data_IF_119806410360
#
_entry.id   IF_119806410360
#
_cell.length_a   1.000
_cell.length_b   1.000
_cell.length_c   1.000
_cell.angle_alpha   90.00
_cell.angle_beta   90.00
_cell.angle_gamma   90.00
#
_symmetry.space_group_name_H-M   'P 1'
#
loop_
_entity.id
_entity.type
_entity.pdbx_description
1 polymer ?
#
# COMPACT_ATOMS: atom_id res chain seq x y z
N UNK A 1 -7.90 -14.08 -7.60
CA UNK A 1 -7.15 -14.87 -8.19
C UNK A 1 -6.19 -13.71 -7.50
N UNK A 2 -4.51 -14.07 -6.65
CA UNK A 2 -3.62 -12.75 -6.74
C UNK A 2 -3.25 -12.26 -7.88
N UNK A 3 -2.80 -10.89 -7.47
CA UNK A 3 -1.80 -10.68 -8.75
C UNK A 3 -0.49 -10.45 -8.10
N UNK A 4 0.50 -10.80 -8.98
CA UNK A 4 1.82 -10.66 -8.73
C UNK A 4 2.24 -9.29 -8.54
N UNK A 5 2.47 -8.70 -7.15
CA UNK A 5 3.22 -7.54 -6.76
C UNK A 5 4.64 -7.13 -6.41
N UNK A 6 5.20 -5.76 -6.82
CA UNK A 6 6.24 -5.88 -5.91
C UNK A 6 6.20 -4.73 -4.51
N UNK A 7 7.23 -4.88 -4.03
CA UNK A 7 7.64 -4.08 -2.57
C UNK A 7 8.66 -3.27 -2.92
N UNK A 8 9.08 -1.95 -2.98
CA UNK A 8 9.91 -1.11 -2.92
C UNK A 8 9.65 -0.74 -1.62
N UNK A 9 11.37 -0.21 -0.42
CA UNK A 9 11.46 -0.04 0.40
C UNK A 9 12.06 1.07 0.38
N UNK A 10 12.36 2.18 0.92
CA UNK A 10 13.15 3.47 1.33
C UNK A 10 12.94 4.00 2.33
N UNK A 11 13.53 4.29 3.42
CA UNK A 11 13.76 5.13 4.55
C UNK A 11 12.29 5.62 5.33
N UNK A 12 11.52 4.16 5.51
CA UNK A 12 10.72 3.96 6.03
C UNK A 12 9.31 4.35 5.01
N UNK A 13 9.85 4.67 3.62
CA UNK A 13 8.46 4.86 2.55
C UNK A 13 8.40 3.02 3.04
N UNK A 14 7.20 2.99 2.15
CA UNK A 14 6.98 1.85 1.42
C UNK A 14 5.84 1.80 0.38
N UNK A 15 6.02 1.27 -0.75
CA UNK A 15 5.04 1.02 -2.00
C UNK A 15 4.68 -0.17 -2.40
N UNK A 16 3.83 -0.35 -2.76
CA UNK A 16 3.36 -1.69 -3.20
C UNK A 16 2.62 -1.55 -4.54
N UNK A 17 3.38 -2.08 -5.46
CA UNK A 17 3.47 -2.16 -6.73
C UNK A 17 2.36 -3.51 -7.43
N UNK A 18 1.48 -3.48 -7.50
CA UNK A 18 0.32 -4.52 -8.47
C UNK A 18 0.38 -4.49 -10.19
N UNK A 19 1.24 -3.35 -10.89
CA UNK A 19 1.27 -3.71 -12.09
C UNK A 19 2.18 -2.71 -12.51
N UNK A 20 3.43 -2.68 -11.97
CA UNK A 20 5.19 -2.26 -12.20
C UNK A 20 5.17 -1.87 -13.85
N UNK A 21 5.57 -0.65 -14.01
CA UNK A 21 5.46 0.22 -15.35
C UNK A 21 4.14 1.08 -15.69
N UNK A 22 3.42 0.47 -15.26
CA UNK A 22 1.74 1.77 -16.02
C UNK A 22 1.72 2.73 -14.91
N UNK A 23 2.00 4.03 -16.13
CA UNK A 23 1.31 5.48 -14.87
C UNK A 23 0.18 5.36 -14.24
N UNK A 24 0.52 5.96 -13.18
CA UNK A 24 0.05 5.73 -12.22
C UNK A 24 -0.44 7.45 -11.55
N UNK A 25 -1.65 7.95 -11.50
CA UNK A 25 -1.92 8.65 -10.68
C UNK A 25 -2.24 8.70 -8.98
N UNK A 26 -1.59 8.89 -8.31
CA UNK A 26 -1.98 8.91 -6.69
C UNK A 26 -2.40 10.21 -6.26
N UNK A 27 -3.84 9.38 -5.55
CA UNK A 27 -5.03 9.99 -5.22
C UNK A 27 -5.15 9.88 -3.14
N UNK A 28 -5.06 10.54 -2.76
CA UNK A 28 -5.16 10.83 -1.61
C UNK A 28 -6.76 10.66 -0.85
N UNK A 29 -7.40 10.74 -2.28
CA UNK A 29 -9.32 10.38 -2.41
C UNK A 29 -9.41 8.53 -2.32
N UNK A 30 -9.77 7.76 -1.54
CA UNK A 30 -10.28 6.85 -1.20
C UNK A 30 -11.83 7.48 -1.21
N UNK A 31 -12.98 6.63 -1.73
CA UNK A 31 -14.34 6.85 -2.18
C UNK A 31 -14.96 7.06 -0.55
N UNK A 32 -14.17 7.36 0.42
CA UNK A 32 -14.74 8.19 1.48
C UNK A 32 -14.54 9.68 2.17
N UNK A 33 -14.81 10.04 2.88
CA UNK A 33 -14.32 11.53 3.47
C UNK A 33 -13.32 11.38 4.48
N UNK A 34 -12.57 10.31 4.34
CA UNK A 34 -11.33 9.89 5.57
C UNK A 34 -9.95 10.29 4.81
N UNK A 35 -9.54 11.26 5.64
CA UNK A 35 -7.97 11.46 5.52
C UNK A 35 -7.34 10.31 5.75
N UNK A 36 -6.89 9.40 4.50
CA UNK A 36 -5.62 8.03 4.35
C UNK A 36 -4.09 8.62 4.85
N UNK A 37 -3.50 7.49 5.29
CA UNK A 37 -2.35 7.97 5.47
C UNK A 37 -1.27 7.39 4.49
N UNK A 38 -2.23 6.76 3.16
CA UNK A 38 -1.92 6.61 2.03
C UNK A 38 -2.23 7.05 1.25
N UNK A 39 -1.23 7.00 -0.16
CA UNK A 39 -1.38 7.43 -1.25
C UNK A 39 -1.86 6.56 -2.01
N UNK A 40 -3.22 6.34 -2.97
CA UNK A 40 -3.59 4.95 -3.61
C UNK A 40 -3.84 5.29 -4.80
N UNK A 41 -2.74 4.70 -5.84
CA UNK A 41 -2.09 4.57 -6.89
C UNK A 41 -3.48 4.28 -7.81
N UNK A 42 -3.68 4.99 -8.89
CA UNK A 42 -4.61 4.48 -9.90
C UNK A 42 -4.39 4.84 -11.15
N UNK A 43 -4.65 3.64 -12.13
CA UNK A 43 -4.22 3.98 -13.70
C UNK A 43 -4.94 5.64 -14.14
N UNK A 44 -4.02 6.72 -14.22
CA UNK A 44 -4.28 7.93 -14.71
C UNK A 44 -5.51 7.77 -16.01
N UNK A 45 -5.17 6.93 -16.48
CA UNK A 45 -6.33 7.06 -17.66
C UNK A 45 -7.60 7.03 -17.61
N UNK A 46 -7.82 5.79 -16.78
CA UNK A 46 -8.86 5.17 -16.57
C UNK A 46 -9.87 5.90 -15.15
N UNK A 47 -8.89 6.50 -14.52
CA UNK A 47 -9.41 7.71 -13.63
C UNK A 47 -9.96 9.24 -14.49
N UNK A 48 -9.53 9.55 -15.54
CA UNK A 48 -9.73 10.43 -16.09
C UNK A 48 -11.05 10.02 -17.03
N UNK A 49 -11.59 9.11 -17.10
CA UNK A 49 -12.76 8.32 -17.86
C UNK A 49 -13.80 8.06 -16.45
N UNK A 50 -13.34 8.32 -15.34
CA UNK A 50 -14.33 7.96 -14.14
C UNK A 50 -14.19 6.39 -13.66
N UNK A 51 -13.61 5.99 -14.31
CA UNK A 51 -13.08 5.15 -13.90
C UNK A 51 -11.86 4.47 -12.86
N UNK A 52 -12.08 3.40 -12.03
CA UNK A 52 -10.95 3.52 -10.90
C UNK A 52 -10.21 1.58 -11.02
N UNK A 53 -9.30 1.95 -11.64
CA UNK A 53 -8.43 0.07 -11.51
C UNK A 53 -6.94 1.14 -10.60
N UNK A 54 -6.85 0.34 -9.63
CA UNK A 54 -6.02 0.11 -8.62
C UNK A 54 -4.65 -0.06 -8.71
N UNK A 55 -4.02 0.32 -8.94
CA UNK A 55 -2.21 -0.06 -9.38
C UNK A 55 -1.39 0.08 -8.46
N UNK A 56 -1.53 0.25 -6.88
CA UNK A 56 -0.68 0.58 -5.74
C UNK A 56 -1.02 1.51 -4.58
N UNK A 57 -0.44 0.75 -3.38
CA UNK A 57 -0.39 1.59 -2.52
C UNK A 57 1.38 2.37 -2.22
N UNK A 58 1.21 3.32 -1.70
CA UNK A 58 2.30 4.22 -1.14
C UNK A 58 2.27 5.05 -0.41
N UNK A 59 2.53 4.54 0.91
CA UNK A 59 3.24 4.97 2.43
C UNK A 59 4.19 5.49 2.50
N UNK A 60 4.43 6.98 3.15
CA UNK A 60 5.29 7.88 3.22
C UNK A 60 6.49 7.15 4.43
N UNK A 61 5.28 6.63 5.23
CA UNK A 61 5.94 6.44 6.98
C UNK A 61 5.16 5.06 7.37
N UNK A 62 5.90 3.93 6.93
CA UNK A 62 4.73 2.58 7.59
C UNK A 62 5.20 2.40 9.22
N UNK A 63 5.64 3.08 9.57
CA UNK A 63 5.59 3.67 11.33
C UNK A 63 4.74 4.60 11.72
N UNK A 64 3.95 5.51 11.39
CA UNK A 64 2.81 5.79 11.30
C UNK A 64 1.01 4.79 10.89
N UNK A 65 1.30 3.61 10.27
CA UNK A 65 0.45 2.88 10.23
C UNK A 65 0.31 2.18 11.24
N UNK A 66 -1.05 2.36 12.20
CA UNK A 66 -1.82 1.67 13.19
C UNK A 66 -2.42 0.72 12.47
N UNK A 67 -3.07 0.12 13.62
CA UNK A 67 -3.82 -1.43 13.40
C UNK A 67 -5.17 -1.03 13.31
N UNK A 68 -5.42 0.74 13.63
CA UNK A 68 -6.80 0.80 13.09
C UNK A 68 -7.39 0.88 11.72
N UNK A 69 -5.76 1.57 10.92
CA UNK A 69 -5.93 1.88 9.55
C UNK A 69 -5.68 0.44 8.16
N UNK A 70 -4.92 -0.30 9.10
CA UNK A 70 -5.03 -1.22 8.73
C UNK A 70 -5.94 -2.60 8.60
N UNK A 71 -7.34 -2.42 10.05
CA UNK A 71 -8.46 -2.60 9.83
C UNK A 71 -9.54 -2.10 9.22
N UNK A 72 -9.12 -0.70 8.77
CA UNK A 72 -9.76 0.32 7.62
C UNK A 72 -9.18 -0.51 6.44
N UNK A 73 -8.44 -0.53 5.79
CA UNK A 73 -7.48 -1.06 4.52
C UNK A 73 -8.76 -2.10 4.41
N UNK A 74 -8.96 -3.28 5.14
CA UNK A 74 -9.18 -5.04 4.54
C UNK A 74 -10.40 -4.63 4.69
N UNK A 75 -11.49 -3.46 4.93
CA UNK A 75 -12.83 -3.50 4.82
C UNK A 75 -12.88 -2.81 3.09
N UNK A 76 -11.94 -2.46 2.41
CA UNK A 76 -11.92 -1.90 1.34
C UNK A 76 -12.02 -2.90 0.47
N UNK A 77 -12.02 -3.39 -0.84
CA UNK A 77 -12.33 -4.16 -2.19
C UNK A 77 -11.05 -4.02 -2.62
N UNK A 78 -9.90 -4.27 -2.18
CA UNK A 78 -8.68 -4.01 -2.69
C UNK A 78 -8.45 -5.82 -3.10
N UNK A 79 -7.68 -6.02 -4.26
CA UNK A 79 -7.16 -7.35 -5.09
C UNK A 79 -5.94 -7.64 -4.08
N UNK A 80 -6.37 -9.31 -3.45
CA UNK A 80 -5.13 -9.78 -3.01
C UNK A 80 -3.72 -9.63 -3.98
N UNK A 81 -2.51 -10.05 -3.40
CA UNK A 81 -1.55 -9.88 -3.89
C UNK A 81 -0.82 -11.37 -3.48
N UNK A 82 0.25 -11.46 -4.18
CA UNK A 82 1.36 -12.61 -4.46
C UNK A 82 2.86 -10.89 -3.87
N UNK A 83 3.51 -11.55 -3.32
CA UNK A 83 4.83 -10.69 -2.86
C UNK A 83 6.13 -11.36 -3.49
N UNK A 84 6.45 -12.36 -3.85
CA UNK A 84 7.19 -13.64 -4.01
C UNK A 84 8.93 -12.92 -2.95
N UNK A 85 9.45 -12.24 -3.12
CA UNK A 85 10.37 -11.48 -2.93
C UNK A 85 10.63 -11.31 -1.17
N UNK A 86 9.22 -11.17 -0.78
CA UNK A 86 8.47 -11.23 0.80
C UNK A 86 8.32 -12.47 1.08
N UNK A 87 8.05 -13.43 0.30
CA UNK A 87 7.35 -15.03 0.70
C UNK A 87 6.11 -14.29 1.35
N UNK A 88 5.35 -13.60 0.54
CA UNK A 88 3.94 -13.50 0.89
C UNK A 88 2.91 -14.28 -0.25
N UNK A 89 2.43 -14.71 -0.08
CA UNK A 89 1.29 -15.32 -1.22
C UNK A 89 -0.22 -15.32 -0.61
N UNK A 90 -0.72 -14.92 -1.80
CA UNK A 90 -2.73 -14.74 -1.16
C UNK A 90 -2.86 -13.80 -0.52
N UNK A 91 -2.50 -12.83 -0.02
CA UNK A 91 -2.34 -12.04 1.07
C UNK A 91 -3.12 -10.42 0.65
N UNK A 92 -3.88 -9.68 1.73
CA UNK A 92 -4.35 -8.67 1.46
C UNK A 92 -3.26 -7.39 1.72
N UNK A 93 -3.48 -6.33 1.02
CA UNK A 93 -2.63 -5.06 0.91
C UNK A 93 -2.03 -4.82 2.51
N UNK A 94 -3.17 -4.98 3.12
CA UNK A 94 -2.80 -4.55 4.72
C UNK A 94 -1.78 -5.53 5.50
N UNK A 95 -2.02 -7.19 5.26
CA UNK A 95 -1.18 -8.17 5.46
C UNK A 95 0.46 -7.65 4.97
N UNK A 96 0.74 -6.75 3.94
CA UNK A 96 2.02 -6.78 3.28
C UNK A 96 2.26 -5.69 4.03
N UNK A 97 1.39 -4.63 4.63
CA UNK A 97 1.90 -3.28 5.49
C UNK A 97 2.59 -3.73 6.60
N UNK A 98 1.25 -5.00 7.14
CA UNK A 98 1.86 -5.50 8.76
C UNK A 98 3.65 -5.88 8.69
N UNK A 99 3.19 -6.78 7.67
CA UNK A 99 5.11 -7.45 7.42
C UNK A 99 5.72 -6.29 6.94
N UNK A 100 5.48 -5.21 6.60
CA UNK A 100 6.40 -3.94 6.15
C UNK A 100 7.29 -3.36 7.67
N UNK A 101 6.09 -3.49 8.48
CA UNK A 101 5.74 -2.77 9.62
C UNK A 101 7.10 -3.17 10.81
N UNK A 102 6.91 -4.54 10.44
CA UNK A 102 7.40 -5.26 11.55
C UNK A 102 9.18 -5.68 10.76
N UNK A 103 9.04 -5.74 9.55
CA UNK A 103 10.73 -6.11 8.90
C UNK A 103 11.26 -5.10 8.82
N UNK A 104 11.21 -3.48 8.28
CA UNK A 104 11.62 -2.46 8.31
C UNK A 104 11.36 -1.07 9.59
N UNK A 105 11.65 -1.72 10.69
CA UNK A 105 10.83 -0.58 11.79
C UNK A 105 12.02 0.55 11.43
N UNK A 106 11.17 2.15 11.44
CA UNK A 106 11.49 3.31 11.08
C UNK A 106 12.64 3.46 12.48
N UNK A 107 13.98 4.02 11.24
CA UNK A 107 15.05 4.33 12.41
C UNK A 107 14.72 5.23 13.53
N UNK A 108 13.64 5.96 13.33
CA UNK A 108 13.17 6.75 14.36
C UNK A 108 13.07 6.00 15.72
N UNK A 109 12.81 4.79 15.76
CA UNK A 109 12.59 4.23 16.58
C UNK A 109 13.56 3.55 17.84
N UNK A 110 14.86 4.15 17.24
CA UNK A 110 15.69 3.78 17.99
C UNK A 110 16.02 4.81 19.13
N UNK A 111 16.21 5.72 19.04
CA UNK A 111 16.73 7.33 19.61
C UNK A 111 15.88 7.28 21.30
N UNK A 112 15.07 5.98 21.83
CA UNK A 112 14.87 6.00 23.24
C UNK A 112 15.25 4.96 23.87
N UNK A 113 15.99 4.64 24.46
CA UNK A 113 16.85 3.60 25.52
C UNK A 113 17.45 4.20 26.24
#
# INVERSE_FOLDING_TARGET
MAIVAGIYYDDGLVAVDVYPGVPKAGVMSFPDERSWPFDFNYDDWKLADGEREFLGIVVLDVSLITDYWLAELDKVDLPRVNVPESGLFDVTIADVLRWARQTYPSRYSSATA
#
